data_IF_295596028273
#
_entry.id   IF_295596028273
#
_cell.length_a   1.000
_cell.length_b   1.000
_cell.length_c   1.000
_cell.angle_alpha   90.00
_cell.angle_beta   90.00
_cell.angle_gamma   90.00
#
_symmetry.space_group_name_H-M   'P 1'
#
loop_
_entity.id
_entity.type
_entity.pdbx_description
1 polymer ?
#
# COMPACT_ATOMS: atom_id res chain seq x y z
N UNK A 1 34.32 19.79 10.58
CA UNK A 1 33.60 20.51 11.37
C UNK A 1 33.29 20.27 12.79
N UNK A 2 33.52 21.23 13.65
CA UNK A 2 33.09 20.53 15.30
C UNK A 2 31.18 20.89 15.00
N UNK A 3 30.76 19.47 15.73
CA UNK A 3 29.41 19.49 16.21
C UNK A 3 29.15 20.14 17.21
N UNK A 4 28.00 21.30 17.46
CA UNK A 4 27.68 21.73 17.86
C UNK A 4 26.25 20.78 19.43
N UNK A 5 26.89 20.55 20.45
CA UNK A 5 25.42 19.31 21.05
C UNK A 5 24.59 20.52 21.40
N UNK A 6 24.45 21.64 21.65
CA UNK A 6 23.48 22.77 21.81
C UNK A 6 21.79 22.98 21.09
N UNK A 7 22.83 22.99 19.83
CA UNK A 7 21.86 23.13 19.02
C UNK A 7 21.23 21.76 18.50
N UNK A 8 21.27 20.85 18.92
CA UNK A 8 20.90 19.43 18.43
C UNK A 8 19.45 19.21 19.35
N UNK A 9 18.15 19.26 18.97
CA UNK A 9 17.30 18.52 19.38
C UNK A 9 16.29 17.88 18.77
N UNK A 10 15.07 17.21 19.44
CA UNK A 10 14.51 16.21 18.93
C UNK A 10 14.22 15.87 17.24
N UNK A 11 13.69 17.68 16.47
CA UNK A 11 13.47 17.65 15.58
C UNK A 11 14.20 17.44 14.47
N UNK A 12 15.74 18.59 14.62
CA UNK A 12 17.05 18.21 14.26
C UNK A 12 17.88 16.35 14.06
N UNK A 13 17.18 16.07 15.05
CA UNK A 13 17.89 13.95 15.62
C UNK A 13 16.30 13.81 14.42
N UNK A 14 15.17 13.99 14.13
CA UNK A 14 14.67 12.81 13.66
C UNK A 14 14.48 13.74 11.95
N UNK A 15 15.16 14.74 11.76
CA UNK A 15 15.40 15.33 9.95
C UNK A 15 16.10 14.97 9.54
N UNK A 16 17.19 14.34 10.74
CA UNK A 16 18.85 14.26 10.25
C UNK A 16 18.98 12.47 9.83
N UNK A 17 18.09 11.69 10.35
CA UNK A 17 18.44 10.26 10.94
C UNK A 17 17.12 9.88 10.08
N UNK A 18 15.75 10.45 9.95
CA UNK A 18 15.01 9.28 8.74
C UNK A 18 14.15 9.82 7.49
N UNK A 19 13.78 9.09 6.55
CA UNK A 19 14.13 7.49 6.56
C UNK A 19 15.36 7.22 6.86
N UNK A 20 15.09 5.57 7.40
CA UNK A 20 16.56 4.84 7.68
C UNK A 20 17.85 5.08 6.61
N UNK A 21 16.83 5.13 5.34
CA UNK A 21 17.63 4.86 4.11
C UNK A 21 18.39 5.97 3.07
N UNK A 22 17.47 7.16 3.77
CA UNK A 22 17.41 8.42 2.98
C UNK A 22 16.86 8.21 1.66
N UNK A 23 17.46 8.33 0.40
CA UNK A 23 17.20 8.63 -1.05
C UNK A 23 18.14 7.24 -1.53
N UNK A 24 18.69 6.35 -0.40
CA UNK A 24 20.04 5.63 -1.35
C UNK A 24 18.55 4.73 -2.18
N UNK A 25 17.49 4.04 -1.73
CA UNK A 25 17.09 2.84 -2.59
C UNK A 25 16.30 4.01 -4.03
N UNK A 26 15.64 5.36 -3.55
CA UNK A 26 14.71 6.32 -4.42
C UNK A 26 16.36 5.80 -5.94
N UNK A 27 17.42 6.71 -5.31
CA UNK A 27 18.44 7.04 -6.18
C UNK A 27 18.74 5.30 -7.02
N UNK A 28 19.00 4.24 -6.56
CA UNK A 28 19.36 2.94 -6.97
C UNK A 28 17.79 2.58 -8.02
N UNK A 29 16.58 2.89 -7.66
CA UNK A 29 15.06 2.82 -8.50
C UNK A 29 15.36 3.81 -9.60
N UNK A 30 16.52 5.07 -9.73
CA UNK A 30 15.83 5.63 -10.62
C UNK A 30 17.31 5.65 -11.63
N UNK A 31 18.13 4.87 -11.30
CA UNK A 31 19.94 4.52 -12.04
C UNK A 31 19.73 3.16 -12.47
N UNK A 32 18.42 2.34 -12.59
CA UNK A 32 18.42 0.92 -12.55
C UNK A 32 17.97 1.11 -14.01
N UNK A 33 18.74 0.34 -15.24
CA UNK A 33 18.29 0.16 -16.17
C UNK A 33 18.12 -1.03 -16.32
N UNK A 34 16.22 -1.52 -16.61
CA UNK A 34 16.07 -3.17 -16.81
C UNK A 34 16.31 -3.61 -18.45
N UNK A 35 17.01 -4.43 -18.65
CA UNK A 35 17.18 -4.98 -19.59
C UNK A 35 15.54 -5.65 -20.40
N UNK A 36 15.89 -5.56 -21.89
CA UNK A 36 14.93 -5.88 -22.66
C UNK A 36 14.37 -7.60 -22.19
N UNK A 37 13.29 -7.94 -22.18
CA UNK A 37 12.22 -9.16 -21.60
C UNK A 37 12.83 -9.26 -19.84
N UNK A 38 12.97 -8.44 -19.23
CA UNK A 38 13.28 -7.99 -17.86
C UNK A 38 12.12 -7.56 -16.88
N UNK A 39 12.22 -7.71 -15.86
CA UNK A 39 11.50 -6.21 -14.88
C UNK A 39 12.34 -6.27 -13.80
N UNK A 40 12.58 -5.42 -12.78
CA UNK A 40 13.08 -5.37 -11.63
C UNK A 40 12.28 -5.12 -10.50
N UNK A 41 12.65 -5.45 -9.54
CA UNK A 41 11.62 -5.27 -8.47
C UNK A 41 12.46 -5.06 -6.70
N UNK A 42 11.15 -4.34 -6.30
CA UNK A 42 11.84 -3.93 -4.70
C UNK A 42 11.12 -3.92 -3.92
N UNK A 43 11.29 -4.88 -2.50
CA UNK A 43 10.44 -5.26 -1.27
C UNK A 43 10.79 -3.31 -0.46
N UNK A 44 9.43 -3.21 -0.57
CA UNK A 44 9.18 -1.42 0.32
C UNK A 44 9.06 -1.53 1.61
N UNK A 45 9.09 -3.00 2.26
CA UNK A 45 8.81 -3.92 3.67
C UNK A 45 7.13 -3.67 3.62
N UNK A 46 6.80 -4.64 4.40
CA UNK A 46 5.35 -5.22 4.92
C UNK A 46 4.62 -5.53 3.26
N UNK A 47 3.79 -5.54 2.54
CA UNK A 47 3.40 -6.28 1.37
C UNK A 47 4.02 -5.06 0.10
N UNK A 48 4.47 -3.76 0.22
CA UNK A 48 5.04 -2.89 -0.54
C UNK A 48 6.04 -3.13 -1.64
N UNK A 49 5.30 -2.98 -2.63
CA UNK A 49 6.26 -3.89 -4.14
C UNK A 49 6.74 -2.46 -4.71
N UNK A 50 7.80 -2.07 -5.63
CA UNK A 50 8.14 -1.44 -6.55
C UNK A 50 8.67 -2.44 -7.91
N UNK A 51 8.04 -1.92 -8.81
CA UNK A 51 8.12 -2.63 -10.56
C UNK A 51 8.33 -1.35 -11.48
N UNK A 52 9.92 -1.74 -12.06
CA UNK A 52 10.04 -1.25 -12.98
C UNK A 52 10.25 -2.05 -14.07
N UNK A 53 9.57 -1.70 -15.49
CA UNK A 53 9.85 -2.44 -16.89
C UNK A 53 11.18 -1.28 -17.64
N UNK A 54 11.31 -2.00 -18.42
CA UNK A 54 12.38 -1.94 -19.70
C UNK A 54 11.60 -0.46 -20.60
N UNK A 55 10.42 -0.12 -20.89
CA UNK A 55 9.88 0.93 -21.27
C UNK A 55 9.94 1.90 -19.91
N UNK A 56 10.24 2.16 -18.95
CA UNK A 56 10.45 2.65 -17.89
C UNK A 56 9.05 3.00 -17.36
N UNK A 57 8.33 1.79 -16.69
CA UNK A 57 6.91 2.11 -16.23
C UNK A 57 7.19 1.85 -15.18
N UNK A 58 6.94 2.98 -14.10
CA UNK A 58 7.39 2.37 -12.48
C UNK A 58 6.05 2.24 -11.84
N UNK A 59 5.58 1.21 -11.04
CA UNK A 59 4.64 1.37 -9.97
C UNK A 59 4.98 1.01 -8.54
N UNK A 60 4.40 1.35 -7.99
CA UNK A 60 4.36 0.94 -6.51
C UNK A 60 3.17 0.10 -5.95
N UNK A 61 3.20 -0.84 -5.64
CA UNK A 61 2.05 -1.67 -5.07
C UNK A 61 2.22 -1.57 -3.85
N UNK A 62 1.19 -1.24 -2.93
CA UNK A 62 0.62 -1.44 -1.32
C UNK A 62 2.12 -0.67 -0.74
N UNK A 63 2.42 0.51 -1.15
CA UNK A 63 3.53 0.94 -0.41
C UNK A 63 3.31 2.09 0.59
N UNK A 64 3.64 1.25 2.08
CA UNK A 64 3.43 1.77 3.29
C UNK A 64 4.45 2.29 3.63
N UNK A 65 4.34 3.26 4.21
CA UNK A 65 5.44 4.62 5.13
C UNK A 65 4.76 5.08 6.29
N UNK A 66 3.29 4.06 6.86
CA UNK A 66 3.06 5.00 8.65
C UNK A 66 3.64 3.39 9.42
N UNK A 67 3.69 3.96 10.71
CA UNK A 67 4.40 3.23 11.69
C UNK A 67 2.90 2.43 12.52
N UNK A 68 3.65 1.54 13.11
CA UNK A 68 2.16 0.80 13.94
C UNK A 68 2.16 1.50 15.18
N UNK A 69 1.70 0.91 16.27
CA UNK A 69 1.23 1.58 17.33
C UNK A 69 3.03 2.46 18.12
N UNK A 70 2.62 3.94 18.51
CA UNK A 70 3.63 4.42 19.20
C UNK A 70 3.22 4.64 20.87
N UNK A 71 2.60 4.02 21.37
CA UNK A 71 2.78 4.00 22.84
C UNK A 71 1.75 2.96 23.34
N UNK A 72 1.95 2.49 24.84
CA UNK A 72 1.12 1.59 25.13
C UNK A 72 -0.46 2.15 25.39
N UNK A 73 -0.56 3.02 25.93
CA UNK A 73 -2.01 3.79 25.69
C UNK A 73 -3.16 3.24 25.23
N UNK A 74 -3.97 2.79 25.59
CA UNK A 74 -5.02 2.09 24.73
C UNK A 74 -5.94 3.28 24.50
N UNK A 75 -6.69 2.76 23.51
CA UNK A 75 -8.17 3.81 22.95
C UNK A 75 -9.17 2.97 24.03
N UNK A 76 -10.16 3.86 24.49
CA UNK A 76 -10.95 3.44 25.15
C UNK A 76 -12.18 2.12 23.99
N UNK A 77 -12.38 0.76 24.52
CA UNK A 77 -12.85 -0.26 24.34
C UNK A 77 -13.38 0.82 23.06
N UNK A 78 -14.70 1.56 23.31
CA UNK A 78 -15.59 2.39 22.31
C UNK A 78 -14.89 2.77 20.94
N UNK A 79 -14.12 3.27 21.14
CA UNK A 79 -13.66 3.39 19.69
C UNK A 79 -12.60 2.41 19.20
N UNK A 80 -12.54 1.23 19.42
CA UNK A 80 -11.81 -0.06 19.13
C UNK A 80 -12.70 -1.72 18.54
N UNK A 81 -14.01 -1.05 19.27
CA UNK A 81 -14.65 -2.32 19.18
C UNK A 81 -15.49 -3.01 17.63
N UNK A 82 -14.73 -1.85 17.17
CA UNK A 82 -15.30 -2.55 15.11
C UNK A 82 -14.14 -2.64 14.85
N UNK A 83 -13.32 -2.84 15.48
CA UNK A 83 -11.89 -2.96 14.49
C UNK A 83 -11.73 -4.57 13.81
N UNK A 84 -11.54 -4.81 13.25
CA UNK A 84 -11.17 -6.06 12.28
C UNK A 84 -10.77 -7.39 13.70
N UNK A 85 -9.64 -6.67 14.24
CA UNK A 85 -8.77 -7.54 15.02
C UNK A 85 -9.61 -7.72 16.48
N UNK A 86 -10.46 -6.64 16.83
CA UNK A 86 -11.31 -7.41 18.26
C UNK A 86 -12.47 -7.35 17.63
N UNK A 87 -13.44 -7.86 16.51
CA UNK A 87 -14.30 -8.40 16.08
C UNK A 87 -13.83 -9.83 15.87
N UNK A 88 -12.50 -10.18 15.42
CA UNK A 88 -11.96 -11.65 15.08
C UNK A 88 -11.72 -12.39 16.50
N UNK A 89 -11.23 -11.47 17.70
CA UNK A 89 -10.35 -12.09 19.00
C UNK A 89 -11.10 -11.95 19.89
N UNK A 90 -12.52 -11.15 20.05
CA UNK A 90 -13.06 -11.07 20.89
C UNK A 90 -12.12 -9.97 22.37
N UNK A 91 -11.01 -9.53 21.23
CA UNK A 91 -10.28 -8.93 22.64
C UNK A 91 -10.94 -7.61 22.88
N UNK A 92 -10.52 -6.74 24.20
CA UNK A 92 -10.64 -5.35 24.94
C UNK A 92 -9.89 -4.37 24.49
N UNK A 93 -8.42 -4.75 23.64
CA UNK A 93 -7.03 -3.46 23.64
C UNK A 93 -6.38 -4.43 22.40
N UNK A 94 -5.78 -3.07 21.96
CA UNK A 94 -5.10 -3.79 20.45
C UNK A 94 -4.18 -4.84 20.72
N UNK A 95 -3.58 -5.75 19.92
CA UNK A 95 -2.15 -5.96 20.21
C UNK A 95 -1.09 -5.30 19.80
N UNK A 96 -0.05 -5.27 20.46
CA UNK A 96 1.06 -4.42 19.92
C UNK A 96 1.97 -4.28 18.60
N UNK A 97 0.94 -3.88 17.68
CA UNK A 97 1.51 -3.66 16.20
C UNK A 97 2.25 -2.70 16.45
N UNK A 98 3.77 -3.18 16.67
CA UNK A 98 5.44 -2.28 16.25
C UNK A 98 5.49 -2.98 14.97
N UNK A 99 6.08 -1.38 14.21
CA UNK A 99 6.70 -1.56 12.54
C UNK A 99 8.20 -2.23 13.01
N UNK A 100 8.53 -3.30 12.48
CA UNK A 100 10.02 -3.88 13.23
C UNK A 100 10.82 -3.40 11.76
N UNK A 101 10.31 -3.19 10.61
CA UNK A 101 11.12 -2.91 9.18
C UNK A 101 11.36 -1.30 9.06
N UNK A 102 12.64 -1.51 8.92
CA UNK A 102 12.77 0.21 8.41
C UNK A 102 11.95 0.50 6.60
N UNK A 103 11.89 2.28 7.05
CA UNK A 103 11.84 2.86 5.85
C UNK A 103 12.88 2.85 5.05
N UNK A 104 12.74 2.38 3.38
CA UNK A 104 13.50 2.08 2.93
C UNK A 104 13.95 2.66 1.52
N UNK A 105 12.83 3.50 1.48
CA UNK A 105 12.60 4.66 0.62
C UNK A 105 11.84 5.93 0.93
N UNK A 106 12.06 6.70 0.47
CA UNK A 106 11.51 8.23 1.06
C UNK A 106 10.85 8.50 -0.17
N UNK A 107 9.45 8.13 -0.01
CA UNK A 107 8.40 8.26 -0.93
C UNK A 107 8.29 10.19 -1.04
N UNK A 108 8.82 10.88 -0.51
CA UNK A 108 8.99 12.38 -0.92
C UNK A 108 10.09 12.52 -1.82
N UNK A 109 11.04 11.74 -2.04
CA UNK A 109 11.98 11.75 -2.85
C UNK A 109 11.84 11.28 -4.09
N UNK A 110 10.63 10.23 -4.29
CA UNK A 110 9.93 10.17 -5.71
C UNK A 110 10.17 10.78 -6.90
N UNK A 111 10.81 10.95 -7.69
CA UNK A 111 10.42 12.14 -9.00
C UNK A 111 9.78 11.14 -10.28
N UNK A 112 9.74 9.78 -10.01
CA UNK A 112 8.75 9.41 -11.29
C UNK A 112 8.10 8.27 -10.65
N UNK A 113 6.99 8.03 -10.74
CA UNK A 113 5.67 7.05 -10.57
C UNK A 113 5.03 7.05 -11.66
N UNK A 114 4.47 6.03 -12.34
CA UNK A 114 3.37 5.78 -13.31
C UNK A 114 2.09 5.33 -12.95
N UNK A 115 2.21 4.60 -11.83
CA UNK A 115 1.04 4.35 -11.03
C UNK A 115 1.55 3.57 -9.20
N UNK A 116 0.45 4.49 -8.44
CA UNK A 116 0.27 3.78 -7.37
C UNK A 116 -0.81 3.00 -6.95
N UNK A 117 -0.68 1.70 -6.85
CA UNK A 117 -1.66 0.22 -6.68
C UNK A 117 -1.64 0.02 -5.19
N UNK A 118 -3.19 0.18 -4.30
CA UNK A 118 -3.51 -0.50 -3.13
C UNK A 118 -4.60 -1.95 -3.41
N UNK A 119 -4.27 -3.19 -3.18
CA UNK A 119 -4.88 -4.28 -2.86
C UNK A 119 -6.27 -3.49 -2.27
N UNK A 120 -6.28 -3.42 -1.21
CA UNK A 120 -7.32 -3.18 -0.52
C UNK A 120 -7.26 -1.72 0.79
N UNK A 121 -8.31 -1.77 1.42
CA UNK A 121 -8.06 -0.24 2.53
C UNK A 121 -7.53 -0.29 3.73
N UNK A 122 -6.60 -1.56 4.01
CA UNK A 122 -6.12 -1.75 5.78
C UNK A 122 -4.80 -0.96 5.52
N UNK A 123 -4.74 -0.27 6.90
CA UNK A 123 -3.88 1.22 6.63
C UNK A 123 -2.82 0.54 6.52
N UNK A 124 -2.07 -0.33 6.30
CA UNK A 124 -1.07 -0.81 6.28
C UNK A 124 -0.16 -1.95 4.43
N UNK A 125 -1.72 -1.49 3.98
CA UNK A 125 -1.43 -1.33 2.11
C UNK A 125 -2.07 -0.30 1.44
N UNK A 126 -2.63 1.18 2.24
CA UNK A 126 -2.90 2.13 1.59
C UNK A 126 -2.76 3.45 2.19
N UNK A 127 -1.82 4.39 1.72
CA UNK A 127 -1.12 5.31 2.65
C UNK A 127 -1.13 7.21 2.51
N UNK A 128 -1.60 7.59 3.18
CA UNK A 128 -2.20 9.47 2.87
C UNK A 128 -0.37 9.96 2.39
N UNK A 129 0.65 9.76 3.08
CA UNK A 129 1.55 10.17 2.93
C UNK A 129 2.52 9.64 1.38
N UNK A 130 2.41 8.51 0.67
CA UNK A 130 2.24 8.12 -0.56
C UNK A 130 1.54 8.81 -1.20
N UNK A 131 0.32 9.39 -1.20
CA UNK A 131 -0.68 9.44 -1.50
C UNK A 131 -0.45 11.22 -2.25
N UNK A 132 0.15 11.86 -0.80
CA UNK A 132 0.35 13.29 -0.76
C UNK A 132 1.50 13.49 -1.73
N UNK A 133 2.36 12.75 -1.64
CA UNK A 133 3.86 12.68 -2.14
C UNK A 133 4.09 12.51 -3.74
N UNK A 134 2.94 11.29 -4.45
CA UNK A 134 2.83 10.84 -5.30
C UNK A 134 1.85 11.93 -6.04
N UNK A 135 0.71 12.89 -5.67
CA UNK A 135 0.25 13.94 -6.25
C UNK A 135 1.51 14.83 -5.95
N UNK A 136 2.16 15.51 -4.95
CA UNK A 136 2.94 16.30 -5.53
C UNK A 136 4.04 17.07 -6.32
N UNK A 137 4.36 15.03 -6.23
CA UNK A 137 6.02 15.12 -7.29
C UNK A 137 5.37 15.05 -8.47
N UNK A 138 4.42 14.36 -8.89
CA UNK A 138 4.20 13.17 -10.31
C UNK A 138 2.77 13.16 -11.16
N UNK A 139 2.86 12.35 -12.14
CA UNK A 139 1.42 12.26 -12.50
C UNK A 139 1.16 10.85 -12.43
N UNK A 140 1.21 10.19 -11.27
CA UNK A 140 0.72 8.60 -11.15
C UNK A 140 -0.79 9.05 -11.01
N UNK A 141 -1.15 7.62 -11.39
CA UNK A 141 -2.38 7.43 -11.21
C UNK A 141 -2.62 6.44 -10.08
N UNK A 142 -3.91 6.34 -9.67
CA UNK A 142 -3.92 6.04 -8.38
C UNK A 142 -5.07 4.71 -8.95
N UNK A 143 -4.51 3.46 -8.45
CA UNK A 143 -5.15 2.33 -9.08
C UNK A 143 -5.66 1.35 -8.23
N UNK A 144 -6.76 0.97 -7.58
CA UNK A 144 -7.42 0.04 -6.58
C UNK A 144 -9.25 -0.46 -7.15
N UNK A 145 -9.04 -0.82 -5.85
CA UNK A 145 -11.01 -1.39 -5.44
C UNK A 145 -11.34 -0.10 -5.47
N UNK A 146 -13.23 -0.50 -5.72
CA UNK A 146 -14.06 1.21 -5.22
C UNK A 146 -13.82 1.30 -3.68
N UNK A 147 -13.37 0.83 -2.70
CA UNK A 147 -13.30 1.79 -1.44
C UNK A 147 -11.65 2.29 -1.34
N UNK A 148 -10.79 1.45 -1.97
CA UNK A 148 -9.43 2.79 -2.77
C UNK A 148 -9.67 3.60 -2.78
N UNK A 149 -10.50 3.86 -4.50
CA UNK A 149 -10.85 4.76 -4.58
C UNK A 149 -11.09 5.98 -4.08
N UNK A 150 -13.00 5.67 -3.59
CA UNK A 150 -13.08 6.55 -2.74
C UNK A 150 -12.05 6.83 -1.42
N UNK A 151 -11.44 6.21 -0.53
CA UNK A 151 -10.94 6.90 0.51
C UNK A 151 -9.84 7.70 -0.17
N UNK A 152 -8.84 7.23 -1.66
CA UNK A 152 -8.17 8.45 -2.34
C UNK A 152 -8.65 9.35 -2.44
N UNK A 153 -10.17 9.88 -3.38
CA UNK A 153 -10.94 11.00 -3.02
C UNK A 153 -11.28 11.73 -1.95
N UNK A 154 -11.63 10.85 -1.45
CA UNK A 154 -11.78 11.67 0.45
C UNK A 154 -10.34 12.10 1.17
N UNK A 155 -9.25 11.76 0.93
CA UNK A 155 -7.75 12.63 1.27
C UNK A 155 -7.32 13.64 -0.11
N UNK A 156 -8.12 13.58 -1.04
CA UNK A 156 -8.11 14.78 -1.91
C UNK A 156 -7.20 14.42 -3.43
N UNK A 157 -6.79 13.44 -3.54
CA UNK A 157 -6.28 12.86 -4.70
C UNK A 157 -7.37 13.32 -5.85
N UNK A 158 -6.93 13.77 -7.25
CA UNK A 158 -7.65 14.50 -8.20
C UNK A 158 -8.47 13.16 -8.82
N UNK A 159 -9.82 13.42 -9.33
CA UNK A 159 -10.65 12.06 -9.13
C UNK A 159 -9.94 11.79 -10.85
N UNK A 160 -9.53 12.59 -11.72
CA UNK A 160 -8.77 11.85 -13.01
C UNK A 160 -8.01 11.16 -12.96
N UNK A 161 -7.15 11.12 -12.06
CA UNK A 161 -6.18 10.00 -11.74
C UNK A 161 -6.69 9.15 -10.43
N UNK A 162 -7.83 8.47 -10.68
CA UNK A 162 -7.71 7.33 -10.02
C UNK A 162 -8.76 6.64 -10.85
N UNK A 163 -8.63 5.28 -10.97
CA UNK A 163 -8.71 4.45 -11.91
C UNK A 163 -9.43 2.64 -10.86
N UNK A 164 -10.82 2.92 -10.69
CA UNK A 164 -10.90 1.78 -9.91
C UNK A 164 -10.83 0.36 -11.08
N UNK A 165 -10.68 -0.55 -10.55
CA UNK A 165 -10.68 -1.83 -11.06
C UNK A 165 -11.62 -2.64 -10.72
N UNK A 166 -12.35 -3.68 -10.66
CA UNK A 166 -12.84 -5.10 -9.72
C UNK A 166 -12.53 -6.09 -10.60
N UNK A 167 -12.48 -7.35 -10.03
CA UNK A 167 -12.02 -8.64 -10.45
C UNK A 167 -12.52 -8.89 -12.44
N UNK A 168 -11.77 -9.31 -13.17
CA UNK A 168 -11.88 -9.25 -14.29
C UNK A 168 -11.27 -8.30 -15.33
N UNK A 169 -11.39 -6.93 -14.42
CA UNK A 169 -11.02 -5.57 -14.97
C UNK A 169 -10.12 -5.63 -15.33
N UNK A 170 -9.11 -4.80 -15.96
CA UNK A 170 -7.25 -4.51 -16.62
C UNK A 170 -6.98 -3.06 -16.88
N UNK A 171 -5.90 -2.47 -16.67
CA UNK A 171 -5.57 -1.03 -17.20
C UNK A 171 -3.83 -1.15 -17.33
N UNK A 172 -4.06 -0.71 -19.16
CA UNK A 172 -2.38 -0.89 -19.63
C UNK A 172 -1.85 0.20 -19.37
N UNK A 173 -0.58 0.17 -19.12
CA UNK A 173 0.78 1.35 -19.16
C UNK A 173 1.93 0.63 -19.53
N UNK A 174 1.69 1.39 -20.74
CA UNK A 174 2.77 1.22 -22.33
C UNK A 174 3.11 -0.55 -22.35
N UNK A 175 4.43 -0.79 -21.68
CA UNK A 175 4.62 -2.05 -21.96
C UNK A 175 4.10 -3.20 -20.69
N UNK A 176 3.47 -2.79 -19.84
CA UNK A 176 2.80 -3.38 -18.61
C UNK A 176 0.82 -3.73 -18.44
N UNK A 177 0.55 -4.51 -18.04
CA UNK A 177 -0.79 -4.93 -18.16
C UNK A 177 -1.22 -4.96 -16.97
N UNK A 178 -1.95 -4.33 -16.11
CA UNK A 178 -2.74 -4.51 -14.80
C UNK A 178 -3.91 -5.52 -15.07
N UNK A 179 -3.87 -6.34 -14.30
CA UNK A 179 -4.91 -7.44 -14.57
C UNK A 179 -5.78 -7.16 -12.46
N UNK A 180 -6.87 -6.71 -12.21
CA UNK A 180 -7.54 -6.93 -11.07
C UNK A 180 -8.16 -8.41 -11.21
N UNK A 181 -7.89 -9.61 -10.18
CA UNK A 181 -8.37 -10.54 -9.64
C UNK A 181 -8.86 -10.54 -8.44
N UNK A 182 -9.93 -11.44 -8.37
CA UNK A 182 -10.18 -11.89 -6.89
C UNK A 182 -9.48 -11.83 -5.83
N UNK A 183 -10.01 -11.21 -4.52
CA UNK A 183 -9.15 -10.80 -3.54
C UNK A 183 -9.80 -11.90 -2.16
N UNK A 184 -8.76 -12.79 -1.41
CA UNK A 184 -9.61 -14.02 -0.51
C UNK A 184 -8.86 -13.28 1.37
N UNK A 185 -9.28 -11.83 0.94
CA UNK A 185 -8.78 -11.17 2.40
C UNK A 185 -10.12 -11.24 3.64
N UNK A 186 -10.48 -12.26 4.17
CA UNK A 186 -11.46 -12.53 5.09
C UNK A 186 -11.73 -11.48 5.66
N UNK A 187 -10.54 -10.99 6.36
CA UNK A 187 -10.25 -9.76 7.05
C UNK A 187 -10.85 -8.58 6.56
N UNK A 188 -10.77 -8.32 5.50
CA UNK A 188 -11.30 -7.18 4.81
C UNK A 188 -12.63 -7.35 4.62
N UNK A 189 -13.27 -8.48 4.91
CA UNK A 189 -14.94 -8.26 4.95
C UNK A 189 -15.75 -8.15 6.20
N UNK A 190 -14.54 -8.31 7.31
CA UNK A 190 -15.12 -7.57 8.79
C UNK A 190 -14.70 -6.35 9.34
N UNK A 191 -13.93 -5.64 8.12
CA UNK A 191 -13.25 -4.57 8.51
C UNK A 191 -14.64 -3.33 8.77
N UNK A 192 -14.69 -2.45 9.38
CA UNK A 192 -15.33 -1.24 9.04
C UNK A 192 -14.57 -0.32 7.64
N UNK A 193 -15.89 0.16 6.79
CA UNK A 193 -17.40 0.44 7.36
C UNK A 193 -17.53 -0.86 6.98
N UNK A 194 -19.36 -1.61 7.23
CA UNK A 194 -20.18 -1.40 8.01
C UNK A 194 -19.64 -1.34 9.55
N UNK A 195 -19.54 -0.58 10.52
CA UNK A 195 -19.86 -0.19 11.66
C UNK A 195 -20.84 -1.05 12.89
N UNK A 196 -20.48 -1.80 13.64
CA UNK A 196 -21.51 -2.18 14.54
C UNK A 196 -21.37 -3.87 14.56
N UNK A 197 -22.46 -4.59 15.04
CA UNK A 197 -22.64 -6.06 15.13
C UNK A 197 -23.14 -6.29 13.99
N UNK A 198 -21.88 -7.41 13.34
CA UNK A 198 -22.30 -8.31 11.91
C UNK A 198 -23.10 -9.14 11.69
N UNK A 199 -23.46 -10.16 13.12
CA UNK A 199 -23.18 -11.25 13.38
C UNK A 199 -25.58 -11.49 12.15
N UNK A 200 -25.42 -12.64 11.42
CA UNK A 200 -26.82 -12.35 11.04
C UNK A 200 -26.80 -11.63 9.66
N UNK A 201 -25.43 -10.90 9.16
CA UNK A 201 -25.64 -10.28 8.13
C UNK A 201 -24.80 -10.40 6.90
N UNK A 202 -24.99 -10.68 5.89
CA UNK A 202 -24.10 -10.98 4.70
C UNK A 202 -23.28 -9.69 4.97
N UNK A 203 -21.87 -10.84 4.22
CA UNK A 203 -20.95 -9.29 4.31
C UNK A 203 -20.91 -8.81 3.42
N UNK A 204 -20.20 -7.73 3.17
CA UNK A 204 -20.43 -6.90 1.83
C UNK A 204 -19.35 -7.40 0.74
N UNK A 205 -19.64 -7.15 -0.91
CA UNK A 205 -18.98 -7.88 -1.51
C UNK A 205 -17.64 -7.56 -1.31
N UNK A 206 -16.54 -8.74 -1.70
CA UNK A 206 -14.77 -8.52 -1.70
C UNK A 206 -14.56 -7.53 -2.61
N UNK A 207 -15.64 -7.36 -3.63
CA UNK A 207 -14.83 -6.78 -4.89
C UNK A 207 -14.78 -5.45 -4.71
N UNK A 208 -15.35 -4.94 -3.69
CA UNK A 208 -15.94 -3.26 -3.29
C UNK A 208 -14.77 -3.10 -2.79
N UNK A 209 -14.40 -3.58 -1.98
CA UNK A 209 -13.12 -3.57 -1.17
C UNK A 209 -11.84 -4.13 -1.17
N UNK A 210 -11.38 -4.99 -2.06
CA UNK A 210 -10.24 -5.83 -2.13
C UNK A 210 -10.12 -6.35 -3.34
N UNK A 211 -8.59 -6.82 -4.19
CA UNK A 211 -8.61 -7.52 -5.30
C UNK A 211 -7.22 -7.54 -5.61
N UNK A 212 -6.98 -8.64 -5.79
CA UNK A 212 -5.55 -9.17 -6.25
C UNK A 212 -4.88 -8.51 -7.17
N UNK A 213 -3.50 -8.85 -7.53
CA UNK A 213 -3.41 -8.07 -8.93
C UNK A 213 -2.07 -9.25 -9.93
N UNK A 214 -2.92 -9.58 -11.07
CA UNK A 214 -1.54 -9.60 -11.71
C UNK A 214 -0.66 -9.23 -13.06
N UNK A 215 0.82 -8.43 -12.44
CA UNK A 215 1.03 -7.50 -13.35
C UNK A 215 2.01 -8.05 -14.19
N UNK A 216 1.68 -8.51 -16.08
CA UNK A 216 2.17 -8.71 -16.93
C UNK A 216 3.00 -7.96 -17.45
N UNK A 217 4.16 -8.40 -17.78
CA UNK A 217 5.41 -7.50 -17.84
C UNK A 217 6.21 -8.08 -19.16
N UNK A 218 6.97 -7.56 -19.97
CA UNK A 218 7.71 -8.20 -20.91
C UNK A 218 8.35 -9.41 -20.27
N UNK A 219 9.17 -9.24 -19.12
CA UNK A 219 9.71 -10.20 -18.80
C UNK A 219 9.11 -11.51 -17.41
N UNK A 220 7.89 -10.94 -17.35
CA UNK A 220 7.35 -11.75 -16.92
C UNK A 220 6.10 -11.66 -16.36
N UNK A 221 5.04 -12.33 -14.98
CA UNK A 221 4.09 -11.69 -14.43
C UNK A 221 4.33 -12.06 -12.86
N UNK A 222 3.87 -10.71 -12.23
CA UNK A 222 4.14 -11.25 -10.71
C UNK A 222 2.65 -10.89 -10.53
N UNK A 223 2.29 -11.85 -9.61
CA UNK A 223 1.02 -12.08 -8.58
C UNK A 223 1.48 -11.02 -6.90
N UNK A 224 0.14 -10.42 -7.43
CA UNK A 224 0.17 -9.31 -5.94
C UNK A 224 -0.72 -10.15 -4.74
N UNK A 225 -0.79 -10.97 -3.99
CA UNK A 225 -2.15 -11.39 -3.42
C UNK A 225 -2.54 -9.97 -2.12
N UNK A 226 -1.47 -9.27 -2.23
CA UNK A 226 -1.68 -7.86 -0.83
C UNK A 226 -1.50 -9.60 0.45
N UNK A 227 -2.53 -9.36 1.21
CA UNK A 227 -2.75 -10.49 2.91
C UNK A 227 -3.89 -11.38 2.58
N UNK A 228 -4.36 -12.03 1.30
CA UNK A 228 -5.59 -12.54 0.86
C UNK A 228 -4.81 -13.58 1.45
N UNK A 229 -6.07 -14.34 2.51
CA UNK A 229 -5.93 -15.54 3.00
C UNK A 229 -5.88 -16.74 1.88
N UNK A 230 -5.72 -18.14 2.36
CA UNK A 230 -5.93 -19.10 1.72
C UNK A 230 -6.88 -19.49 0.89
N UNK A 231 -7.46 -19.64 -0.35
CA UNK A 231 -8.59 -19.62 -1.03
C UNK A 231 -8.47 -21.35 -2.14
N UNK A 232 -9.28 -22.02 -2.32
CA UNK A 232 -8.87 -22.67 -3.54
C UNK A 232 -9.10 -22.08 -4.87
N UNK A 233 -9.67 -20.63 -4.96
CA UNK A 233 -10.18 -19.93 -5.52
C UNK A 233 -8.54 -19.19 -6.54
N UNK A 234 -7.20 -19.39 -5.68
CA UNK A 234 -6.02 -19.51 -6.63
C UNK A 234 -6.19 -20.28 -7.43
N UNK A 235 -6.75 -21.31 -7.69
CA UNK A 235 -6.39 -21.99 -9.03
C UNK A 235 -7.20 -21.80 -10.35
N UNK A 236 -7.81 -20.53 -9.98
CA UNK A 236 -8.37 -19.86 -11.29
C UNK A 236 -7.80 -18.89 -11.66
N UNK A 237 -6.68 -18.38 -11.10
CA UNK A 237 -5.97 -17.43 -11.46
C UNK A 237 -4.51 -17.58 -12.62
N UNK A 238 -4.81 -18.47 -13.00
CA UNK A 238 -3.46 -19.20 -13.45
C UNK A 238 -2.37 -19.94 -12.18
#
# INVERSE_FOLDING_TARGET
MTVDIKTIDRDTWLRSVFPEWGTYLNEEIEETKVPPKKFAMWWLTCCGVWIKTPAKVDIAIDFWVQRGEATKKQLPYKQIKDAQIIRMSGARKYPPFLRISPHVIDPFQVKKLDAVLSTHIHGDHICEFVAAAAVKNTNALFIGPPMCGEKWLSWGVPKKRIVVLKPGQSYKIKDTQIFAVESFDRTALITPPPEGNLRGKMPISMDERAVNYIIKTPGGSIYHSGDSHFSNGYSRHG
#
